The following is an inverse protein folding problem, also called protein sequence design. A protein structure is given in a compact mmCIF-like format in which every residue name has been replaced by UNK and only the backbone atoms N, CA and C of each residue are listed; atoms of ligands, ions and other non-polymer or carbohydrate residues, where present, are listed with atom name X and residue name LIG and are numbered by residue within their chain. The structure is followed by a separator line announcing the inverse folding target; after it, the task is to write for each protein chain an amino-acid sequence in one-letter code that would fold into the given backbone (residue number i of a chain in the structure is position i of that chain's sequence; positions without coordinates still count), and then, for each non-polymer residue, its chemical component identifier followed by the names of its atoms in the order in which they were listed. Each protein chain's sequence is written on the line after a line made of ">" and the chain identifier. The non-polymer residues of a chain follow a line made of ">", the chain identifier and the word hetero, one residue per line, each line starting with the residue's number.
data_IF_162829770162
#
_entry.id   IF_162829770162
#
_cell.length_a   1.000
_cell.length_b   1.000
_cell.length_c   1.000
_cell.angle_alpha   90.00
_cell.angle_beta   90.00
_cell.angle_gamma   90.00
#
_symmetry.space_group_name_H-M   'P 1'
#
loop_
_entity.id
_entity.type
_entity.pdbx_description
1 polymer ?
#
# COMPACT_ATOMS: atom_id res chain seq x y z
N UNK A 1 -6.19 -12.64 3.42
CA UNK A 1 -7.40 -12.43 3.39
C UNK A 1 -8.08 -14.11 2.56
N UNK A 2 -8.66 -15.00 3.63
CA UNK A 2 -9.25 -16.08 2.99
C UNK A 2 -10.35 -15.51 1.89
N UNK A 3 -10.16 -16.11 0.40
CA UNK A 3 -10.95 -15.53 -0.33
C UNK A 3 -12.49 -15.86 -0.06
N UNK A 4 -13.48 -14.90 -0.23
CA UNK A 4 -14.95 -14.95 -0.31
C UNK A 4 -15.49 -16.06 0.39
N UNK A 5 -15.05 -16.86 0.97
CA UNK A 5 -15.80 -18.26 1.30
C UNK A 5 -16.81 -18.47 3.16
N UNK A 6 -18.11 -18.21 2.77
CA UNK A 6 -18.48 -17.91 4.00
C UNK A 6 -18.30 -19.11 5.31
N UNK A 7 -17.33 -18.90 6.35
CA UNK A 7 -17.27 -19.86 7.06
C UNK A 7 -18.69 -19.80 8.27
N UNK A 8 -19.21 -20.67 8.80
CA UNK A 8 -19.66 -20.64 10.07
C UNK A 8 -19.01 -20.54 11.55
N UNK A 9 -19.34 -19.52 12.18
CA UNK A 9 -18.84 -19.13 13.50
C UNK A 9 -19.01 -20.72 14.29
N UNK A 10 -18.12 -21.37 14.73
CA UNK A 10 -18.53 -22.03 15.74
C UNK A 10 -18.26 -22.24 17.25
N UNK A 11 -18.61 -22.62 17.87
CA UNK A 11 -18.73 -22.22 19.85
C UNK A 11 -17.21 -22.43 20.03
N UNK A 12 -16.60 -23.22 19.83
CA UNK A 12 -15.05 -23.07 19.68
C UNK A 12 -14.32 -21.55 18.93
N UNK A 13 -14.87 -20.77 18.20
CA UNK A 13 -14.34 -19.68 17.53
C UNK A 13 -15.12 -18.82 18.15
N UNK A 14 -16.18 -18.95 19.07
CA UNK A 14 -16.61 -17.98 19.95
C UNK A 14 -15.49 -17.63 21.10
N UNK A 15 -15.18 -19.02 21.78
CA UNK A 15 -14.50 -19.12 22.97
C UNK A 15 -13.05 -18.54 22.67
N UNK A 16 -12.30 -18.68 21.19
CA UNK A 16 -11.31 -18.35 21.00
C UNK A 16 -11.45 -16.68 20.79
N UNK A 17 -12.42 -16.35 20.50
CA UNK A 17 -12.60 -15.14 20.31
C UNK A 17 -12.90 -14.14 21.61
N UNK A 18 -13.24 -14.82 22.47
CA UNK A 18 -13.55 -14.54 24.28
C UNK A 18 -12.28 -14.23 24.85
N UNK A 19 -11.13 -15.63 24.41
CA UNK A 19 -9.85 -15.58 25.18
C UNK A 19 -8.87 -14.74 24.57
N UNK A 20 -8.83 -14.22 23.30
CA UNK A 20 -8.05 -13.50 23.01
C UNK A 20 -7.95 -12.01 22.43
N UNK A 21 -9.02 -11.54 22.89
CA UNK A 21 -9.20 -10.09 21.85
C UNK A 21 -8.75 -9.30 22.54
N UNK A 22 -8.31 -9.29 23.78
CA UNK A 22 -7.65 -8.71 24.60
C UNK A 22 -6.16 -8.68 24.36
N UNK A 23 -5.68 -10.03 23.97
CA UNK A 23 -4.80 -10.81 23.99
C UNK A 23 -3.66 -9.87 22.77
N UNK A 24 -5.06 -10.66 21.63
CA UNK A 24 -3.88 -10.03 19.67
C UNK A 24 -4.64 -9.08 19.37
N UNK A 25 -4.42 -8.33 18.53
CA UNK A 25 -4.94 -7.32 17.40
C UNK A 25 -6.37 -8.06 16.70
N UNK A 26 -7.76 -7.52 16.74
CA UNK A 26 -8.76 -8.40 16.17
C UNK A 26 -8.41 -9.06 14.75
N UNK A 27 -7.67 -8.28 13.93
CA UNK A 27 -7.40 -8.60 12.36
C UNK A 27 -6.56 -9.99 12.28
N UNK A 28 -5.72 -10.17 13.33
CA UNK A 28 -5.01 -11.77 13.42
C UNK A 28 -6.04 -12.77 14.11
N UNK A 29 -6.70 -12.48 14.92
CA UNK A 29 -7.90 -13.24 15.36
C UNK A 29 -8.91 -13.81 14.03
N UNK A 30 -9.59 -12.82 13.03
CA UNK A 30 -9.99 -13.31 11.63
C UNK A 30 -8.74 -13.82 11.12
N UNK A 31 -7.52 -13.82 11.12
CA UNK A 31 -6.55 -14.36 10.22
C UNK A 31 -6.83 -15.74 10.55
N UNK A 32 -6.50 -15.94 12.15
CA UNK A 32 -6.04 -17.52 12.72
C UNK A 32 -7.53 -18.04 12.38
N UNK A 33 -8.93 -17.26 12.45
CA UNK A 33 -10.19 -18.21 12.37
C UNK A 33 -10.35 -18.63 11.05
N UNK A 34 -10.00 -18.04 9.99
CA UNK A 34 -10.04 -18.06 8.48
C UNK A 34 -11.65 -16.85 7.86
N UNK A 35 -11.60 -16.20 8.89
CA UNK A 35 -13.00 -15.23 9.29
C UNK A 35 -12.62 -13.22 8.94
N UNK A 36 -13.45 -12.77 8.24
CA UNK A 36 -13.51 -11.40 7.98
C UNK A 36 -12.91 -10.64 9.60
N UNK A 37 -12.55 -9.69 9.94
CA UNK A 37 -11.59 -9.00 11.12
C UNK A 37 -13.78 -8.20 11.51
N UNK A 38 -14.32 -7.75 10.10
CA UNK A 38 -15.18 -7.44 10.67
C UNK A 38 -16.48 -7.86 11.52
N UNK A 39 -16.57 -9.36 11.24
CA UNK A 39 -16.94 -10.31 11.93
C UNK A 39 -16.85 -10.66 13.46
N UNK A 40 -15.72 -10.79 13.67
CA UNK A 40 -15.05 -10.67 15.07
C UNK A 40 -15.34 -9.17 15.44
N UNK A 41 -15.69 -8.43 15.01
CA UNK A 41 -16.00 -7.30 15.34
C UNK A 41 -17.91 -6.92 16.21
N UNK A 42 -18.15 -7.11 15.32
CA UNK A 42 -19.64 -7.75 15.25
C UNK A 42 -19.82 -8.54 15.87
N UNK A 43 -19.10 -9.97 16.48
CA UNK A 43 -19.38 -10.84 17.35
C UNK A 43 -19.16 -9.75 19.15
N UNK A 44 -17.76 -9.39 18.91
CA UNK A 44 -17.54 -8.61 20.14
C UNK A 44 -18.72 -7.20 20.26
N UNK A 45 -19.69 -6.75 19.67
CA UNK A 45 -20.48 -5.94 19.58
C UNK A 45 -21.70 -6.26 20.06
N UNK A 46 -21.83 -7.51 19.78
CA UNK A 46 -22.90 -8.51 20.32
C UNK A 46 -22.86 -9.17 21.60
N UNK A 47 -21.69 -9.48 22.30
CA UNK A 47 -22.10 -9.86 23.45
C UNK A 47 -21.55 -8.54 24.33
N UNK A 48 -21.77 -7.51 24.42
CA UNK A 48 -20.87 -6.83 24.99
C UNK A 48 -19.36 -6.41 25.39
N UNK A 49 -18.61 -6.81 24.34
CA UNK A 49 -16.59 -7.37 24.75
C UNK A 49 -16.31 -5.49 24.32
N UNK A 50 -16.52 -4.78 25.11
CA UNK A 50 -15.27 -3.66 24.44
C UNK A 50 -13.83 -3.68 25.06
N UNK A 51 -12.88 -3.68 23.84
CA UNK A 51 -11.38 -3.24 23.83
C UNK A 51 -11.29 -1.66 24.48
N UNK A 52 -10.57 -1.82 25.54
CA UNK A 52 -10.69 -0.76 26.34
C UNK A 52 -9.68 0.32 25.34
N UNK A 53 -10.02 1.34 25.61
CA UNK A 53 -8.98 2.76 24.25
C UNK A 53 -7.73 2.75 24.99
N UNK A 54 -7.25 2.75 25.74
CA UNK A 54 -5.99 2.74 26.09
C UNK A 54 -5.27 1.60 25.36
N UNK A 55 -5.95 0.14 25.12
CA UNK A 55 -4.70 -0.90 24.91
C UNK A 55 -5.28 -0.40 23.38
N UNK A 56 -6.10 0.05 22.95
CA UNK A 56 -6.32 0.47 21.41
C UNK A 56 -5.40 1.78 21.14
N UNK A 57 -5.13 2.10 21.89
CA UNK A 57 -3.49 3.18 21.56
C UNK A 57 -2.41 2.82 21.80
N UNK A 58 -2.18 2.01 22.72
CA UNK A 58 -0.47 1.40 22.97
C UNK A 58 -0.73 0.36 21.56
N UNK A 59 -1.69 -0.24 21.16
CA UNK A 59 -1.25 -1.27 19.83
C UNK A 59 -1.15 -0.32 18.68
N UNK A 60 -1.64 0.87 18.71
CA UNK A 60 -1.54 1.66 17.48
C UNK A 60 0.03 2.09 17.45
N UNK A 61 0.29 2.57 18.54
CA UNK A 61 1.93 3.25 18.62
C UNK A 61 2.90 2.47 18.43
N UNK A 62 2.08 1.30 19.16
CA UNK A 62 3.08 0.17 19.00
C UNK A 62 3.66 -0.36 17.15
N UNK A 63 2.87 -0.38 16.35
CA UNK A 63 2.27 -0.60 14.79
C UNK A 63 3.38 0.68 13.63
N UNK A 64 3.58 2.06 14.40
CA UNK A 64 3.63 3.47 13.79
C UNK A 64 5.45 2.64 13.45
N UNK A 65 6.04 3.06 12.56
CA UNK A 65 7.18 2.98 11.58
C UNK A 65 8.00 4.08 12.88
N UNK A 66 8.72 4.10 13.92
CA UNK A 66 9.11 5.16 14.78
C UNK A 66 10.54 6.07 13.71
N UNK A 67 10.37 7.13 14.11
CA UNK A 67 11.55 8.11 13.42
C UNK A 67 13.15 7.40 13.61
N UNK A 68 13.61 7.05 12.82
CA UNK A 68 15.33 6.78 12.49
C UNK A 68 15.06 5.39 12.21
N UNK A 69 13.98 4.52 11.74
CA UNK A 69 13.68 3.02 11.83
C UNK A 69 14.74 3.25 10.30
N UNK A 70 15.50 2.06 10.28
CA UNK A 70 16.25 1.73 8.94
C UNK A 70 15.02 0.76 8.45
N UNK A 71 14.90 1.26 7.45
CA UNK A 71 14.39 0.19 6.42
C UNK A 71 15.34 -1.63 6.10
N UNK A 72 14.85 -2.61 6.39
CA UNK A 72 15.44 -3.96 6.48
C UNK A 72 16.47 -3.83 5.04
N UNK A 73 16.67 -3.41 4.28
CA UNK A 73 16.85 -3.57 2.28
C UNK A 73 17.53 -2.58 2.31
N UNK A 74 17.86 -1.24 3.10
CA UNK A 74 18.83 -0.51 3.02
C UNK A 74 20.18 -0.48 2.80
N UNK A 75 20.92 -0.05 1.73
CA UNK A 75 22.23 -0.40 1.42
C UNK A 75 22.38 -1.94 0.52
N UNK A 76 21.36 -3.17 0.99
CA UNK A 76 21.55 -4.44 0.05
C UNK A 76 21.31 -4.24 -1.50
N UNK A 77 21.54 -5.28 -2.40
CA UNK A 77 21.70 -5.81 -3.72
C UNK A 77 20.50 -6.25 -3.68
N UNK A 78 19.26 -6.32 -4.43
CA UNK A 78 17.89 -6.82 -4.83
C UNK A 78 18.12 -8.39 -4.68
N UNK A 79 19.45 -9.02 -4.93
CA UNK A 79 19.40 -10.15 -4.88
C UNK A 79 19.84 -10.81 -3.95
N UNK A 80 20.02 -9.97 -2.69
CA UNK A 80 20.60 -10.73 -1.25
C UNK A 80 19.22 -10.16 -0.43
N UNK A 81 18.24 -9.59 -0.75
CA UNK A 81 17.01 -9.61 0.26
C UNK A 81 16.02 -10.01 -0.36
N UNK A 82 15.67 -10.31 -1.73
CA UNK A 82 14.62 -10.78 -2.33
C UNK A 82 15.07 -12.19 -3.18
N UNK A 83 13.99 -13.35 -2.69
CA UNK A 83 14.29 -14.68 -4.00
C UNK A 83 14.16 -14.46 -4.84
N UNK A 84 14.88 -15.40 -5.75
CA UNK A 84 15.20 -15.60 -7.26
C UNK A 84 13.56 -15.61 -7.94
N UNK A 85 12.46 -16.28 -7.34
CA UNK A 85 11.20 -16.19 -7.92
C UNK A 85 10.28 -15.03 -7.54
N UNK A 86 10.58 -14.31 -6.96
CA UNK A 86 9.87 -12.81 -6.14
C UNK A 86 11.10 -11.99 -7.20
N UNK A 87 11.78 -12.08 -7.90
CA UNK A 87 13.19 -11.05 -8.63
C UNK A 87 12.14 -11.39 -10.16
N UNK A 88 12.11 -13.08 -10.27
CA UNK A 88 11.36 -13.29 -11.57
C UNK A 88 10.27 -12.08 -11.55
N UNK A 89 9.57 -12.67 -10.82
CA UNK A 89 8.00 -11.98 -10.85
C UNK A 89 8.00 -10.08 -11.12
N UNK A 90 9.06 -9.59 -10.09
CA UNK A 90 9.39 -8.13 -10.85
C UNK A 90 9.43 -7.57 -11.61
N UNK A 91 10.46 -8.80 -12.73
CA UNK A 91 11.38 -8.29 -13.92
C UNK A 91 10.05 -7.83 -14.20
N UNK A 92 8.66 -7.94 -15.15
CA UNK A 92 7.52 -7.85 -15.86
C UNK A 92 7.75 -6.07 -15.99
N UNK A 93 7.48 -5.47 -14.76
CA UNK A 93 7.02 -4.50 -14.39
C UNK A 93 8.42 -3.66 -14.16
N UNK A 94 9.68 -3.71 -14.56
CA UNK A 94 10.94 -3.32 -14.42
C UNK A 94 10.85 -2.00 -15.65
N UNK A 95 11.13 -1.04 -15.33
CA UNK A 95 11.58 -0.13 -16.17
C UNK A 95 13.01 -0.71 -17.52
N UNK A 96 12.24 -0.66 -18.85
CA UNK A 96 12.94 -1.37 -19.52
C UNK A 96 14.16 -0.64 -20.08
N UNK A 97 15.31 -0.52 -19.98
CA UNK A 97 15.99 0.34 -21.09
C UNK A 97 15.69 0.81 -22.19
N UNK A 98 15.47 2.19 -22.30
CA UNK A 98 15.35 2.87 -23.73
C UNK A 98 13.58 2.96 -23.83
N UNK A 99 13.06 2.38 -22.77
CA UNK A 99 11.37 2.56 -23.27
C UNK A 99 11.23 3.77 -22.99
N UNK A 100 10.57 4.35 -23.84
CA UNK A 100 9.74 5.79 -23.72
C UNK A 100 8.15 6.10 -23.14
N UNK A 101 7.93 6.56 -22.19
CA UNK A 101 6.56 6.33 -21.66
C UNK A 101 5.64 7.08 -23.07
N UNK A 102 4.21 6.56 -22.86
CA UNK A 102 3.65 6.55 -23.92
C UNK A 102 3.47 8.08 -24.64
N UNK A 103 2.69 8.95 -23.44
CA UNK A 103 3.11 10.28 -23.32
C UNK A 103 3.90 11.21 -24.13
N UNK A 104 5.44 10.66 -24.30
CA UNK A 104 6.48 10.82 -24.82
C UNK A 104 6.32 11.43 -26.15
N UNK A 105 6.42 12.74 -26.52
CA UNK A 105 6.56 14.18 -27.32
C UNK A 105 7.58 13.67 -28.56
N UNK A 106 7.49 13.95 -29.59
CA UNK A 106 8.36 13.91 -30.97
C UNK A 106 9.05 15.12 -31.23
N UNK A 107 9.79 15.06 -31.81
CA UNK A 107 10.72 16.71 -31.89
C UNK A 107 9.81 17.03 -32.85
N UNK A 108 9.44 18.52 -32.96
CA UNK A 108 8.68 19.30 -33.50
C UNK A 108 7.07 19.36 -32.66
N UNK A 109 6.59 18.67 -32.15
CA UNK A 109 5.68 18.47 -31.07
C UNK A 109 5.85 19.81 -30.33
N UNK A 110 4.14 20.53 -30.31
CA UNK A 110 4.23 21.60 -30.05
C UNK A 110 3.10 21.37 -28.70
N UNK A 111 3.47 21.83 -27.23
CA UNK A 111 2.49 21.61 -26.19
C UNK A 111 2.40 22.56 -25.85
N UNK A 112 0.65 23.04 -25.15
CA UNK A 112 0.69 24.43 -24.62
C UNK A 112 0.40 23.80 -22.95
N UNK A 113 1.23 24.97 -22.53
CA UNK A 113 1.31 24.75 -20.96
C UNK A 113 0.65 25.56 -19.91
N UNK A 114 -0.48 25.80 -18.86
CA UNK A 114 -1.34 26.80 -18.57
C UNK A 114 0.15 27.12 -17.31
N UNK A 115 0.23 28.81 -16.99
CA UNK A 115 0.64 28.90 -16.08
C UNK A 115 -0.41 28.92 -14.78
N UNK A 116 0.11 28.62 -13.86
CA UNK A 116 -0.56 28.65 -12.32
C UNK A 116 -0.94 30.14 -12.00
N UNK A 117 -0.05 30.42 -12.58
CA UNK A 117 -0.61 32.32 -11.55
C UNK A 117 -1.25 33.15 -11.79
N UNK A 118 -1.58 33.12 -13.88
CA UNK A 118 -2.05 34.33 -14.28
C UNK A 118 -3.09 33.26 -15.24
N UNK A 119 -2.51 32.32 -15.13
CA UNK A 119 -3.69 31.39 -15.89
C UNK A 119 -3.82 31.54 -17.60
N UNK A 120 -2.44 31.79 -18.10
CA UNK A 120 -1.68 31.97 -19.35
C UNK A 120 -1.49 31.28 -20.51
N UNK A 121 -1.60 30.59 -21.21
CA UNK A 121 -1.27 29.19 -21.94
C UNK A 121 0.21 29.65 -22.86
N UNK A 122 1.52 29.15 -22.28
CA UNK A 122 2.32 29.48 -23.68
C UNK A 122 2.57 27.78 -23.91
N UNK A 123 3.01 28.00 -25.57
CA UNK A 123 3.64 27.53 -26.36
C UNK A 123 4.81 26.64 -26.09
N UNK A 124 5.49 25.59 -25.92
CA UNK A 124 6.80 25.18 -26.61
C UNK A 124 7.01 24.45 -27.31
N UNK A 125 7.74 23.93 -28.18
CA UNK A 125 8.47 23.10 -29.15
C UNK A 125 9.45 22.45 -28.33
N UNK A 126 9.15 21.12 -29.01
CA UNK A 126 10.59 19.84 -28.43
C UNK A 126 11.57 20.30 -29.96
N UNK A 127 12.69 20.43 -29.43
CA UNK A 127 13.95 20.83 -30.34
C UNK A 127 14.25 19.25 -29.84
N UNK A 128 14.34 18.69 -28.95
CA UNK A 128 15.35 17.24 -28.68
C UNK A 128 14.60 16.92 -27.22
N UNK A 129 15.46 15.49 -26.96
CA UNK A 129 14.79 14.90 -25.20
C UNK A 129 15.43 16.29 -24.27
N UNK A 130 14.46 16.60 -23.38
CA UNK A 130 15.03 17.75 -22.33
C UNK A 130 15.17 19.00 -23.10
N UNK A 131 15.02 19.71 -23.97
CA UNK A 131 15.50 20.60 -24.46
C UNK A 131 13.82 21.23 -25.22
N UNK A 132 13.04 22.42 -24.37
CA UNK A 132 12.22 22.58 -25.29
C UNK A 132 12.19 24.58 -25.66
N UNK A 133 11.81 24.97 -26.05
CA UNK A 133 11.79 26.09 -26.86
C UNK A 133 10.33 27.32 -26.86
N UNK A 134 10.33 28.44 -26.32
CA UNK A 134 9.07 28.87 -25.87
C UNK A 134 8.64 29.71 -27.60
N UNK A 135 7.73 29.78 -28.27
CA UNK A 135 7.36 29.90 -29.38
C UNK A 135 6.30 30.81 -29.79
N UNK A 136 5.70 30.89 -28.53
CA UNK A 136 4.38 32.45 -28.24
C UNK A 136 3.41 32.28 -27.15
#
# INVERSE_FOLDING_TARGET
>A
MPKGYYKKITEQDEQFIKDNFLLMPIKHIGNELGISFGRVMRFLDKNGLEIPKELREKRKLNGVIKKGNIPFNKGKKQAEYMSKESIAKSQATRFKKGRKPHNTKQKGDIVSIKDSYNGTYYKYIKIKNNHWVFVS
#
